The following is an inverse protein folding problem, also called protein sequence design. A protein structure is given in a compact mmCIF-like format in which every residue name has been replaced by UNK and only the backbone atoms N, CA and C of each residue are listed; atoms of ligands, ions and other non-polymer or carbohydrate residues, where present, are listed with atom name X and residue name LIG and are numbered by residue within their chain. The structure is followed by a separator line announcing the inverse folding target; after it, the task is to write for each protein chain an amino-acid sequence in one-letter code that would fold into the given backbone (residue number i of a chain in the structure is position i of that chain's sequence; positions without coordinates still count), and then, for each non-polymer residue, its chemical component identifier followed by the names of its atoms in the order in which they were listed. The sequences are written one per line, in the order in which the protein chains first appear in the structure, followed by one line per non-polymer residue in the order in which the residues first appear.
data_IF_213116249476
#
_entry.id   IF_213116249476
#
_cell.length_a   1.000
_cell.length_b   1.000
_cell.length_c   1.000
_cell.angle_alpha   90.00
_cell.angle_beta   90.00
_cell.angle_gamma   90.00
#
_symmetry.space_group_name_H-M   'P 1'
#
loop_
_entity.id
_entity.type
_entity.pdbx_description
1 polymer ?
#
# COMPACT_ATOMS: atom_id res chain seq x y z
N UNK A 1 13.48 20.87 -11.94
CA UNK A 1 12.70 19.30 -10.95
C UNK A 1 11.02 20.33 -10.16
N UNK A 2 10.29 19.58 -11.01
CA UNK A 2 8.93 19.82 -9.92
C UNK A 2 8.85 19.36 -8.73
N UNK A 3 8.68 20.04 -7.60
CA UNK A 3 8.90 19.37 -6.14
C UNK A 3 7.78 17.99 -6.05
N UNK A 4 7.10 17.95 -6.66
CA UNK A 4 6.42 16.29 -6.78
C UNK A 4 7.44 15.28 -7.36
N UNK A 5 8.44 15.48 -8.49
CA UNK A 5 9.12 14.43 -8.76
C UNK A 5 10.51 14.41 -8.13
N UNK A 6 11.00 15.72 -7.25
CA UNK A 6 11.85 15.39 -5.71
C UNK A 6 11.18 14.54 -4.99
N UNK A 7 9.80 14.56 -4.26
CA UNK A 7 9.10 13.43 -3.41
C UNK A 7 9.55 12.41 -3.99
N UNK A 8 9.02 12.15 -5.25
CA UNK A 8 8.79 10.41 -5.43
C UNK A 8 10.57 10.31 -5.56
N UNK A 9 11.43 11.20 -6.14
CA UNK A 9 12.52 10.54 -6.74
C UNK A 9 13.26 10.41 -5.66
N UNK A 10 13.27 11.04 -4.38
CA UNK A 10 14.07 10.90 -3.09
C UNK A 10 13.09 9.66 -2.44
N UNK A 11 12.23 9.50 -2.35
CA UNK A 11 11.68 8.17 -1.95
C UNK A 11 12.03 7.29 -2.07
N UNK A 12 12.54 6.90 -4.14
CA UNK A 12 12.91 5.63 -4.83
C UNK A 12 14.52 5.81 -4.46
N UNK A 13 14.71 6.77 -4.75
CA UNK A 13 16.68 6.80 -4.27
C UNK A 13 16.67 6.36 -2.57
N UNK A 14 16.27 6.54 -1.54
CA UNK A 14 15.90 5.35 -0.54
C UNK A 14 15.76 3.98 -0.57
N UNK A 15 15.03 4.02 -1.07
CA UNK A 15 14.95 2.47 -1.87
C UNK A 15 16.18 1.74 -2.29
N UNK A 16 16.82 2.32 -3.50
CA UNK A 16 17.83 2.03 -4.25
C UNK A 16 19.28 2.15 -4.11
N UNK A 17 19.48 3.13 -3.17
CA UNK A 17 20.92 3.79 -3.03
C UNK A 17 21.68 2.83 -1.71
N UNK A 18 20.83 1.87 -1.00
CA UNK A 18 21.45 0.66 -0.36
C UNK A 18 20.59 -0.21 -0.40
N UNK A 19 20.39 -0.74 -1.33
CA UNK A 19 19.40 -1.86 -1.63
C UNK A 19 19.59 -3.35 -0.69
N UNK A 20 20.85 -3.50 -0.54
CA UNK A 20 21.01 -4.44 0.62
C UNK A 20 20.64 -4.29 2.65
N UNK A 21 20.55 -3.04 2.22
CA UNK A 21 20.13 -2.64 3.59
C UNK A 21 19.04 -2.73 3.84
N UNK A 22 18.18 -1.66 2.68
CA UNK A 22 16.75 -2.37 2.46
C UNK A 22 16.02 -3.61 2.60
N UNK A 23 16.83 -4.53 1.79
CA UNK A 23 16.12 -6.23 2.01
C UNK A 23 16.25 -6.21 3.44
N UNK A 24 17.56 -6.40 4.10
CA UNK A 24 17.78 -6.72 5.37
C UNK A 24 17.07 -6.13 6.44
N UNK A 25 16.22 -5.10 6.51
CA UNK A 25 15.05 -4.44 7.05
C UNK A 25 13.94 -4.69 7.46
N UNK A 26 14.18 -4.75 6.01
CA UNK A 26 12.44 -5.26 5.71
C UNK A 26 12.33 -7.15 5.55
N UNK A 27 12.89 -7.58 5.49
CA UNK A 27 13.40 -9.29 5.13
C UNK A 27 12.15 -9.66 6.31
N UNK A 28 12.37 -9.67 7.23
CA UNK A 28 11.50 -10.52 8.51
C UNK A 28 9.82 -10.29 7.98
N UNK A 29 9.76 -8.79 7.90
CA UNK A 29 7.74 -8.83 7.06
C UNK A 29 7.67 -9.36 5.92
N UNK A 30 8.91 -9.36 5.09
CA UNK A 30 8.48 -9.96 3.34
C UNK A 30 8.34 -11.83 3.70
N UNK A 31 9.51 -11.98 4.28
CA UNK A 31 9.40 -13.45 4.62
C UNK A 31 8.01 -13.81 5.17
N UNK A 32 6.88 -12.93 6.10
CA UNK A 32 6.15 -13.47 6.42
C UNK A 32 5.32 -13.07 5.83
N UNK A 33 4.81 -12.30 4.66
CA UNK A 33 3.65 -11.92 3.49
C UNK A 33 4.18 -13.09 2.70
N UNK A 34 5.04 -13.15 2.37
CA UNK A 34 5.25 -14.39 0.98
C UNK A 34 5.03 -15.59 1.92
N UNK A 35 5.47 -16.20 3.04
CA UNK A 35 5.36 -17.14 3.84
C UNK A 35 3.34 -18.10 3.44
N UNK A 36 2.56 -16.65 4.20
CA UNK A 36 1.21 -16.62 4.35
C UNK A 36 0.60 -16.40 3.10
N UNK A 37 1.62 -16.02 2.08
CA UNK A 37 1.37 -16.47 0.30
C UNK A 37 1.02 -17.54 -0.26
N UNK A 38 2.38 -17.83 0.16
CA UNK A 38 2.76 -19.56 0.21
C UNK A 38 1.61 -20.51 0.29
N UNK A 39 1.63 -20.64 1.64
CA UNK A 39 0.31 -21.30 2.72
C UNK A 39 -0.40 -21.22 2.24
N UNK A 40 -1.22 -20.22 2.03
CA UNK A 40 -2.64 -19.83 0.93
C UNK A 40 -2.45 -20.60 0.00
N UNK A 41 -1.63 -20.23 -1.14
CA UNK A 41 -1.47 -20.93 -2.74
C UNK A 41 -1.60 -22.29 -2.63
N UNK A 42 -0.97 -22.78 -1.67
CA UNK A 42 -0.26 -24.36 -1.37
C UNK A 42 -1.73 -25.02 -0.51
N UNK A 43 -2.93 -24.48 0.56
CA UNK A 43 -3.37 -25.52 0.62
C UNK A 43 -5.15 -24.62 0.62
N UNK A 44 -5.14 -23.59 0.02
CA UNK A 44 -6.31 -23.05 -0.16
C UNK A 44 -6.40 -22.43 -1.91
N UNK A 45 -6.13 -23.72 -2.69
CA UNK A 45 -6.13 -23.13 -4.12
C UNK A 45 -7.49 -23.28 -4.65
N UNK A 46 -8.15 -24.05 -3.93
CA UNK A 46 -9.61 -24.12 -4.81
C UNK A 46 -10.84 -22.98 -4.22
N UNK A 47 -10.44 -22.41 -3.25
CA UNK A 47 -11.15 -21.53 -2.17
C UNK A 47 -10.71 -20.22 -3.32
N UNK A 48 -9.00 -20.05 -3.63
CA UNK A 48 -8.70 -18.92 -4.48
C UNK A 48 -9.23 -19.01 -5.63
N UNK A 49 -9.32 -20.24 -6.47
CA UNK A 49 -10.06 -19.88 -8.06
C UNK A 49 -11.60 -19.72 -7.84
N UNK A 50 -12.05 -20.29 -6.97
CA UNK A 50 -13.69 -19.78 -6.35
C UNK A 50 -13.59 -18.66 -6.48
N UNK A 51 -12.99 -17.51 -5.38
CA UNK A 51 -13.02 -16.75 -5.20
C UNK A 51 -12.79 -15.50 -6.41
N UNK A 52 -11.85 -15.97 -7.14
CA UNK A 52 -11.28 -15.20 -8.40
C UNK A 52 -12.45 -15.14 -9.09
N UNK A 53 -13.04 -16.35 -9.42
CA UNK A 53 -14.29 -16.64 -10.32
C UNK A 53 -15.57 -16.62 -9.38
N UNK A 54 -15.62 -15.50 -8.46
CA UNK A 54 -16.98 -15.48 -7.82
C UNK A 54 -17.84 -14.83 -8.89
N UNK A 55 -17.57 -14.09 -9.92
CA UNK A 55 -18.59 -13.56 -11.17
C UNK A 55 -19.13 -14.57 -11.46
N UNK A 56 -18.69 -15.93 -11.90
CA UNK A 56 -19.30 -16.73 -12.97
C UNK A 56 -20.29 -17.57 -12.22
N UNK A 57 -21.43 -17.73 -11.51
CA UNK A 57 -21.70 -18.65 -10.52
C UNK A 57 -21.24 -19.78 -10.28
N UNK A 58 -19.66 -19.67 -9.61
CA UNK A 58 -19.08 -21.02 -9.39
C UNK A 58 -20.00 -21.61 -8.27
N UNK A 59 -19.60 -22.80 -7.56
CA UNK A 59 -19.66 -23.42 -6.08
C UNK A 59 -18.94 -22.66 -5.27
N UNK A 60 -19.87 -22.55 -3.92
CA UNK A 60 -19.05 -22.01 -3.12
C UNK A 60 -18.18 -23.01 -2.62
N UNK A 61 -16.59 -21.84 -2.13
CA UNK A 61 -15.03 -22.37 -1.82
C UNK A 61 -15.91 -23.50 -1.00
N UNK A 62 -14.76 -24.48 -0.82
CA UNK A 62 -14.52 -25.55 0.40
C UNK A 62 -13.94 -24.68 1.72
N UNK A 63 -15.28 -25.25 2.96
CA UNK A 63 -15.03 -23.79 4.04
C UNK A 63 -13.80 -23.65 4.99
N UNK A 64 -12.96 -25.31 4.91
CA UNK A 64 -11.83 -25.43 5.23
C UNK A 64 -11.03 -24.33 4.79
N UNK A 65 -10.56 -24.31 3.25
CA UNK A 65 -9.94 -23.53 2.34
C UNK A 65 -10.22 -22.05 2.84
N UNK A 66 -11.30 -21.59 2.81
CA UNK A 66 -12.10 -20.25 2.84
C UNK A 66 -11.65 -19.91 4.65
N UNK A 67 -11.00 -20.73 5.59
CA UNK A 67 -10.31 -20.33 6.66
C UNK A 67 -8.93 -20.21 6.72
N UNK A 68 -8.50 -21.01 5.75
CA UNK A 68 -7.19 -20.93 5.58
C UNK A 68 -7.05 -19.51 5.28
N UNK A 69 -7.61 -19.35 3.82
CA UNK A 69 -7.31 -17.85 3.30
C UNK A 69 -7.48 -16.78 4.02
N UNK A 70 -8.64 -17.01 4.50
CA UNK A 70 -9.15 -15.54 5.83
C UNK A 70 -7.89 -15.70 6.88
N UNK A 71 -7.22 -16.57 6.96
CA UNK A 71 -6.24 -16.47 8.47
C UNK A 71 -4.89 -16.23 7.52
N UNK A 72 -4.48 -16.64 6.54
CA UNK A 72 -3.40 -16.17 5.83
C UNK A 72 -3.25 -14.46 5.14
N UNK A 73 -4.59 -14.56 4.57
CA UNK A 73 -4.92 -12.91 4.50
C UNK A 73 -5.00 -12.28 6.04
N UNK A 74 -5.09 -12.11 6.75
CA UNK A 74 -4.45 -11.71 7.98
C UNK A 74 -3.34 -11.48 8.24
N UNK A 75 -2.73 -12.66 8.61
CA UNK A 75 -1.61 -12.95 8.28
C UNK A 75 -0.85 -12.18 7.53
N UNK A 76 -0.77 -11.98 6.61
CA UNK A 76 -0.42 -11.29 5.09
C UNK A 76 -0.77 -9.66 5.75
N UNK A 77 -1.43 -9.22 6.17
CA UNK A 77 -2.02 -7.59 6.28
C UNK A 77 -0.90 -7.44 7.51
N UNK A 78 -1.12 -8.04 8.19
CA UNK A 78 -0.20 -8.49 9.60
C UNK A 78 1.62 -7.61 8.94
N UNK A 79 1.72 -8.51 8.22
CA UNK A 79 3.38 -8.79 7.67
C UNK A 79 3.53 -7.40 6.46
N UNK A 80 2.41 -6.79 6.02
CA UNK A 80 2.93 -5.25 5.43
C UNK A 80 2.49 -4.54 6.89
N UNK A 81 1.57 -4.79 7.60
CA UNK A 81 1.97 -3.54 8.73
C UNK A 81 3.84 -3.92 9.73
N UNK A 82 3.89 -4.95 9.86
CA UNK A 82 5.39 -4.85 10.00
C UNK A 82 6.34 -4.41 9.24
N UNK A 83 6.15 -4.56 8.26
CA UNK A 83 7.05 -3.83 6.60
C UNK A 83 7.36 -2.90 6.85
N UNK A 84 5.58 -1.91 6.80
CA UNK A 84 5.79 -0.34 7.06
C UNK A 84 6.34 0.36 7.87
N UNK A 85 6.02 -0.16 9.41
CA UNK A 85 6.84 0.06 11.03
C UNK A 85 8.41 -0.08 10.43
N UNK A 86 8.99 -1.35 10.15
CA UNK A 86 9.97 -1.46 9.90
C UNK A 86 11.25 -0.43 8.95
N UNK A 87 10.11 0.06 7.99
CA UNK A 87 10.83 0.66 7.21
C UNK A 87 10.61 2.48 7.66
N UNK A 88 9.10 2.53 7.79
CA UNK A 88 9.09 4.02 8.71
C UNK A 88 10.40 4.41 9.54
N UNK A 89 10.65 3.48 10.52
CA UNK A 89 11.64 3.31 12.00
C UNK A 89 12.85 3.52 11.25
N UNK A 90 13.30 2.49 10.22
CA UNK A 90 14.24 2.85 9.92
C UNK A 90 14.93 4.03 9.15
N UNK A 91 14.51 4.72 8.28
CA UNK A 91 14.58 5.86 7.32
C UNK A 91 14.60 6.95 8.51
N UNK A 92 13.39 7.10 9.50
CA UNK A 92 13.35 8.38 10.07
C UNK A 92 14.13 7.91 11.60
N UNK A 93 14.44 7.10 12.25
CA UNK A 93 14.93 6.86 13.86
C UNK A 93 16.52 7.31 13.11
N UNK A 94 16.92 8.44 14.39
CA UNK A 94 19.01 8.53 13.90
C UNK A 94 19.46 7.65 13.84
N UNK A 95 20.86 8.26 13.32
CA UNK A 95 21.71 6.82 13.28
C UNK A 95 22.20 6.26 14.42
N UNK A 96 22.39 6.85 15.90
CA UNK A 96 22.51 6.51 17.46
C UNK A 96 21.44 5.77 17.70
N UNK A 97 19.94 5.68 17.28
CA UNK A 97 19.00 5.19 17.79
C UNK A 97 18.40 3.55 16.60
N UNK A 98 19.25 3.30 16.14
CA UNK A 98 18.73 1.89 15.13
C UNK A 98 18.88 0.85 15.53
N UNK A 99 19.43 0.16 17.05
CA UNK A 99 19.08 -0.40 17.92
C UNK A 99 17.79 -0.19 18.24
N UNK A 100 17.05 0.31 18.21
CA UNK A 100 15.31 0.01 18.15
C UNK A 100 14.67 -0.12 16.92
N UNK A 101 14.77 -0.39 15.82
CA UNK A 101 14.54 -0.09 14.86
C UNK A 101 12.99 -1.67 15.35
N UNK A 102 13.63 -2.37 16.06
CA UNK A 102 12.69 -3.45 16.48
C UNK A 102 11.20 -3.11 17.05
N UNK A 103 10.00 -2.71 16.65
CA UNK A 103 8.75 -2.38 17.41
C UNK A 103 8.42 -3.05 18.40
N UNK A 104 8.39 -2.55 19.43
CA UNK A 104 7.70 -3.00 20.89
C UNK A 104 6.46 -3.62 20.62
N UNK A 105 5.60 -4.70 21.25
CA UNK A 105 4.57 -5.11 20.73
C UNK A 105 3.75 -4.11 21.04
N UNK A 106 3.30 -3.05 22.04
CA UNK A 106 2.51 -2.03 22.00
C UNK A 106 2.43 -1.21 20.88
N UNK A 107 3.54 -0.93 20.46
CA UNK A 107 3.56 0.17 19.45
C UNK A 107 3.20 -0.63 17.88
N UNK A 108 3.45 -1.68 17.95
CA UNK A 108 2.95 -2.26 16.77
C UNK A 108 1.39 -2.52 16.73
N UNK A 109 0.99 -2.48 18.01
CA UNK A 109 -0.61 -3.21 18.14
C UNK A 109 -1.67 -1.59 17.74
N UNK A 110 -0.87 -0.82 18.25
CA UNK A 110 -1.26 0.65 18.01
C UNK A 110 -0.67 1.74 16.70
N UNK A 111 -0.37 0.89 15.67
CA UNK A 111 0.05 1.18 14.90
C UNK A 111 -1.38 0.43 13.88
N UNK A 112 -1.27 -0.96 13.83
CA UNK A 112 -1.81 -1.91 13.47
C UNK A 112 -3.48 -0.77 13.60
N UNK A 113 -4.29 -0.52 15.14
CA UNK A 113 -5.07 -0.04 14.98
C UNK A 113 -5.37 1.31 14.35
N UNK A 114 -4.38 2.28 14.30
CA UNK A 114 -4.34 3.18 13.84
C UNK A 114 -4.69 3.11 11.84
N UNK A 115 -3.95 2.21 11.45
CA UNK A 115 -4.37 1.66 10.10
C UNK A 115 -5.67 1.22 9.50
N UNK A 116 -6.10 0.56 10.78
CA UNK A 116 -7.63 -0.28 10.29
C UNK A 116 -8.48 1.06 10.30
N UNK A 117 -8.62 2.12 11.47
CA UNK A 117 -9.17 3.46 11.51
C UNK A 117 -8.76 4.02 9.89
N UNK A 118 -7.80 4.14 9.58
CA UNK A 118 -7.34 4.96 8.27
C UNK A 118 -7.88 4.36 7.24
N UNK A 119 -7.83 3.18 7.38
CA UNK A 119 -8.19 1.98 5.84
C UNK A 119 -10.21 2.12 6.26
N UNK A 120 -10.58 2.16 7.24
CA UNK A 120 -11.82 2.56 7.02
C UNK A 120 -11.99 4.05 6.69
N UNK A 121 -11.50 4.63 7.09
CA UNK A 121 -11.68 6.35 6.56
C UNK A 121 -11.71 6.39 5.35
N UNK A 122 -10.88 5.62 4.13
CA UNK A 122 -10.46 5.38 3.12
C UNK A 122 -11.11 5.29 2.25
N UNK A 123 -11.47 3.56 2.92
CA UNK A 123 -12.86 3.23 2.24
C UNK A 123 -13.97 4.32 2.12
N UNK A 124 -14.20 4.99 3.10
CA UNK A 124 -15.61 5.88 3.60
C UNK A 124 -15.31 6.90 2.34
N UNK A 125 -14.07 7.42 1.78
CA UNK A 125 -13.66 8.60 0.76
C UNK A 125 -13.60 7.78 -0.15
N UNK A 126 -13.96 6.57 -0.45
CA UNK A 126 -13.85 5.65 -1.67
C UNK A 126 -14.92 5.84 -1.88
N UNK A 127 -15.85 5.77 -1.50
CA UNK A 127 -17.53 5.55 -1.99
C UNK A 127 -18.01 6.62 -3.15
N UNK A 128 -17.50 8.10 -2.73
CA UNK A 128 -18.23 9.15 -3.40
C UNK A 128 -17.38 8.78 -4.70
N UNK A 129 -15.63 8.42 -4.70
CA UNK A 129 -14.89 8.23 -6.27
C UNK A 129 -15.78 7.42 -6.53
N UNK A 130 -16.18 6.56 -6.21
CA UNK A 130 -16.66 4.96 -7.01
C UNK A 130 -17.82 5.49 -7.78
N UNK A 131 -19.10 6.35 -6.77
CA UNK A 131 -19.83 6.21 -7.76
C UNK A 131 -19.64 7.60 -8.91
N UNK A 132 -19.17 8.85 -8.61
CA UNK A 132 -18.46 9.34 -9.55
C UNK A 132 -17.95 8.51 -10.78
N UNK A 133 -17.00 8.13 -10.42
CA UNK A 133 -16.62 6.94 -11.63
C UNK A 133 -17.86 5.63 -12.27
N UNK A 134 -19.15 5.50 -11.26
CA UNK A 134 -19.60 4.60 -11.89
C UNK A 134 -20.66 5.69 -13.23
N UNK A 135 -21.22 6.91 -12.48
CA UNK A 135 -21.76 7.35 -13.45
C UNK A 135 -21.27 7.92 -14.99
N UNK A 136 -19.54 8.61 -14.63
CA UNK A 136 -18.97 8.89 -15.81
C UNK A 136 -18.88 7.71 -16.89
N UNK A 137 -18.86 6.33 -16.52
CA UNK A 137 -18.76 5.05 -17.47
C UNK A 137 -19.85 5.18 -17.78
N UNK A 138 -20.93 5.41 -17.22
CA UNK A 138 -22.54 5.32 -18.11
C UNK A 138 -22.38 6.20 -19.32
N UNK A 139 -22.07 7.30 -18.92
CA UNK A 139 -22.11 8.93 -20.14
C UNK A 139 -20.73 8.20 -21.38
N UNK A 140 -19.96 8.05 -21.09
CA UNK A 140 -18.76 7.86 -21.75
C UNK A 140 -18.71 6.75 -22.85
N UNK A 141 -19.49 5.74 -22.55
CA UNK A 141 -19.71 3.84 -22.82
C UNK A 141 -18.25 2.93 -21.99
N UNK A 142 -18.94 1.73 -22.59
CA UNK A 142 -18.02 0.73 -21.75
C UNK A 142 -16.47 0.08 -22.49
N UNK A 143 -16.40 1.07 -23.57
CA UNK A 143 -14.73 -0.07 -23.96
C UNK A 143 -14.25 0.14 -23.22
N UNK A 144 -12.91 -0.72 -23.60
CA UNK A 144 -11.69 -1.31 -22.73
C UNK A 144 -10.65 -0.17 -22.69
N UNK A 145 -10.92 0.62 -23.26
CA UNK A 145 -9.78 2.42 -22.99
C UNK A 145 -10.55 3.16 -22.05
N UNK A 146 -12.04 2.99 -22.63
CA UNK A 146 -12.66 4.08 -21.49
C UNK A 146 -12.51 3.74 -20.32
N UNK A 147 -13.00 2.50 -19.94
CA UNK A 147 -12.38 1.91 -18.94
C UNK A 147 -11.20 2.10 -17.86
N UNK A 148 -10.51 1.67 -18.53
CA UNK A 148 -8.99 1.54 -18.17
C UNK A 148 -8.59 3.37 -17.39
N UNK A 149 -8.92 4.56 -18.75
CA UNK A 149 -9.15 6.20 -18.21
C UNK A 149 -9.96 6.07 -17.11
N UNK A 150 -11.24 5.77 -16.31
CA UNK A 150 -12.05 5.50 -15.62
C UNK A 150 -10.97 5.12 -14.18
N UNK A 151 -10.78 4.13 -14.60
CA UNK A 151 -9.47 3.37 -13.31
C UNK A 151 -8.14 4.07 -12.94
N UNK A 152 -7.81 4.68 -14.20
CA UNK A 152 -6.43 5.53 -13.49
C UNK A 152 -7.21 6.51 -12.78
N UNK A 153 -8.12 7.55 -13.23
CA UNK A 153 -8.46 8.77 -13.02
C UNK A 153 -9.04 8.58 -11.36
N UNK A 154 -10.19 7.23 -10.81
CA UNK A 154 -10.21 6.75 -10.00
C UNK A 154 -8.89 6.44 -8.69
N UNK A 155 -7.88 6.22 -8.96
CA UNK A 155 -6.74 5.52 -8.67
C UNK A 155 -5.82 6.78 -8.15
N UNK A 156 -5.94 8.24 -9.17
CA UNK A 156 -5.23 9.18 -8.74
C UNK A 156 -6.23 9.96 -7.69
N UNK A 157 -7.43 10.36 -7.89
CA UNK A 157 -7.72 10.26 -6.69
C UNK A 157 -8.25 9.89 -5.51
N UNK A 158 -8.13 8.61 -5.34
CA UNK A 158 -8.11 8.20 -4.35
C UNK A 158 -6.76 8.40 -3.75
N UNK A 159 -5.51 7.64 -4.54
CA UNK A 159 -4.37 7.95 -3.87
C UNK A 159 -3.85 9.74 -3.06
N UNK A 160 -4.48 10.36 -3.90
CA UNK A 160 -4.81 11.76 -3.84
C UNK A 160 -4.79 12.32 -2.04
N UNK A 161 -6.06 11.41 -2.11
CA UNK A 161 -6.84 11.57 -0.83
C UNK A 161 -6.22 10.70 0.62
N UNK A 162 -5.48 9.18 0.24
CA UNK A 162 -4.97 8.39 0.93
C UNK A 162 -3.47 9.05 1.42
N UNK A 163 -2.59 9.73 0.20
CA UNK A 163 -1.75 10.44 0.78
C UNK A 163 -1.66 11.54 1.84
N UNK A 164 -2.66 12.19 1.95
CA UNK A 164 -3.11 13.36 2.51
C UNK A 164 -3.64 13.25 3.97
N UNK A 165 -4.53 11.65 3.89
CA UNK A 165 -4.31 10.76 4.88
C UNK A 165 -3.52 10.16 6.08
N UNK A 166 -2.86 9.31 5.31
CA UNK A 166 -1.60 8.83 5.84
C UNK A 166 -0.25 8.59 6.43
N UNK A 167 -0.69 10.41 6.67
CA UNK A 167 0.63 10.63 7.68
C UNK A 167 0.56 10.03 8.82
N UNK A 168 -0.48 9.81 9.39
CA UNK A 168 -1.14 9.15 11.10
C UNK A 168 0.15 8.00 11.13
N UNK A 169 0.34 6.95 10.09
CA UNK A 169 1.43 5.89 10.27
C UNK A 169 2.51 6.08 10.37
N UNK A 170 3.34 7.00 9.68
CA UNK A 170 4.66 7.09 10.71
C UNK A 170 4.67 7.77 11.51
N UNK A 171 3.65 8.79 11.56
CA UNK A 171 3.75 8.88 13.17
C UNK A 171 3.41 7.98 14.34
N UNK A 172 3.10 6.94 13.30
CA UNK A 172 2.19 5.70 14.68
C UNK A 172 3.45 4.66 14.93
N UNK A 173 4.03 4.57 13.63
CA UNK A 173 5.69 4.33 14.03
C UNK A 173 6.74 4.71 14.72
N UNK A 174 6.73 6.22 14.70
CA UNK A 174 8.03 6.60 15.65
C UNK A 174 6.99 6.75 16.89
N UNK A 175 5.89 6.31 17.50
CA UNK A 175 5.27 6.33 18.90
C UNK A 175 4.46 7.74 19.45
N UNK A 176 4.55 8.68 18.28
CA UNK A 176 3.65 10.04 18.61
C UNK A 176 2.74 9.77 18.15
N UNK A 177 1.25 10.68 18.35
CA UNK A 177 -0.43 10.96 18.04
C UNK A 177 0.05 11.84 17.26
N UNK A 178 -1.19 11.34 16.50
CA UNK A 178 -1.60 11.88 15.53
C UNK A 178 -3.03 12.03 14.83
N UNK A 179 -4.15 12.50 14.37
CA UNK A 179 -5.19 12.54 14.00
C UNK A 179 -5.05 12.40 12.75
N UNK A 180 -6.08 12.21 12.36
CA UNK A 180 -6.44 12.16 10.56
C UNK A 180 -6.36 13.66 10.09
N UNK A 181 -7.18 14.82 11.34
CA UNK A 181 -7.26 15.73 10.72
C UNK A 181 -5.79 16.90 10.98
N UNK A 182 -5.10 16.07 11.84
CA UNK A 182 -3.91 16.88 11.68
C UNK A 182 -3.06 16.32 10.31
N UNK A 183 -3.67 15.50 10.10
CA UNK A 183 -2.51 14.80 8.85
C UNK A 183 -3.03 15.27 7.39
N UNK A 184 -4.58 15.62 7.49
CA UNK A 184 -4.67 16.87 6.56
C UNK A 184 -4.85 17.89 6.20
N UNK A 185 -4.71 18.30 7.41
CA UNK A 185 -3.77 20.09 7.67
C UNK A 185 -2.75 20.34 7.48
N UNK A 186 -1.40 19.24 7.86
CA UNK A 186 -0.46 19.50 7.71
C UNK A 186 -0.13 18.95 6.05
N UNK A 187 -0.45 18.48 5.08
CA UNK A 187 -0.14 18.12 4.12
C UNK A 187 -1.27 19.49 3.13
N UNK A 188 -2.18 20.12 3.82
CA UNK A 188 -2.38 21.49 3.20
C UNK A 188 -1.96 22.10 1.83
N UNK A 189 -0.39 22.33 2.19
CA UNK A 189 0.46 23.41 1.84
C UNK A 189 0.82 22.84 0.61
N UNK A 190 1.12 21.36 0.58
CA UNK A 190 1.48 20.80 -0.51
C UNK A 190 0.44 19.69 -1.36
N UNK A 191 -0.68 20.16 -1.40
CA UNK A 191 -2.20 19.79 -1.80
C UNK A 191 -1.89 19.13 -3.51
N UNK A 192 -1.45 20.50 -4.19
CA UNK A 192 -0.88 20.65 -5.52
C UNK A 192 0.11 19.97 -6.28
N UNK A 193 1.35 19.43 -5.42
CA UNK A 193 2.27 18.64 -5.17
C UNK A 193 1.74 17.33 -4.93
N UNK A 194 1.12 16.89 -4.17
CA UNK A 194 0.92 15.56 -4.01
C UNK A 194 -0.65 15.28 -4.89
N UNK A 195 -1.29 15.75 -5.68
CA UNK A 195 -1.84 14.84 -6.51
C UNK A 195 -0.93 14.96 -7.80
N UNK A 196 0.46 15.76 -8.39
CA UNK A 196 1.42 15.35 -8.92
C UNK A 196 1.97 13.99 -8.36
N UNK A 197 2.04 13.76 -7.52
CA UNK A 197 2.54 12.65 -6.76
C UNK A 197 1.48 11.43 -7.07
N UNK A 198 0.65 11.77 -6.94
CA UNK A 198 -0.56 10.89 -6.87
C UNK A 198 -1.09 9.88 -8.27
N UNK A 199 -0.78 10.69 -9.38
CA UNK A 199 -0.60 10.63 -10.69
C UNK A 199 0.74 9.61 -10.82
N UNK A 200 1.82 10.37 -10.41
CA UNK A 200 3.15 9.01 -10.66
C UNK A 200 2.84 7.46 -9.67
N UNK A 201 2.27 7.58 -8.81
CA UNK A 201 1.97 6.28 -8.12
C UNK A 201 1.14 5.69 -8.69
N UNK A 202 0.08 6.17 -9.37
CA UNK A 202 -1.45 5.59 -9.86
C UNK A 202 -0.56 4.78 -11.51
N UNK A 203 0.01 5.74 -11.90
CA UNK A 203 0.62 5.03 -13.54
C UNK A 203 1.84 4.09 -12.91
N UNK A 204 2.61 4.11 -12.36
CA UNK A 204 3.35 3.12 -11.52
C UNK A 204 2.45 1.79 -11.34
N UNK A 205 1.44 1.73 -10.28
CA UNK A 205 0.28 0.73 -9.85
C UNK A 205 -0.30 0.12 -11.20
N UNK A 206 -0.81 1.15 -12.19
CA UNK A 206 -1.44 0.58 -13.17
C UNK A 206 -0.52 0.18 -14.29
N UNK A 207 0.70 0.37 -14.09
CA UNK A 207 1.67 -1.01 -15.10
C UNK A 207 2.22 -1.71 -14.50
N UNK A 208 2.45 -1.88 -13.32
CA UNK A 208 2.35 -2.90 -12.32
C UNK A 208 1.09 -3.79 -12.53
N UNK A 209 0.37 -3.35 -12.25
CA UNK A 209 -1.50 -4.21 -12.65
C UNK A 209 -1.37 -5.01 -14.01
N UNK A 210 -0.85 -4.04 -15.14
CA UNK A 210 -0.70 -4.47 -16.79
C UNK A 210 0.12 -6.04 -16.85
N UNK A 211 1.45 -5.61 -16.23
CA UNK A 211 2.59 -6.61 -15.66
C UNK A 211 2.20 -7.82 -15.29
N UNK A 212 1.25 -7.46 -14.34
CA UNK A 212 0.81 -8.95 -13.60
C UNK A 212 -0.25 -9.54 -14.18
N UNK A 213 -1.46 -8.73 -15.17
CA UNK A 213 -2.06 -9.24 -15.84
C UNK A 213 -1.53 -10.42 -17.27
N UNK A 214 -0.54 -9.83 -17.57
CA UNK A 214 0.43 -9.81 -19.03
C UNK A 214 1.25 -11.16 -18.73
N UNK A 215 2.31 -10.97 -17.79
CA UNK A 215 3.19 -11.68 -17.63
C UNK A 215 3.16 -12.89 -16.53
N UNK A 216 2.21 -12.84 -15.34
CA UNK A 216 1.92 -13.91 -14.34
C UNK A 216 1.18 -15.41 -14.97
N UNK A 217 1.46 -16.41 -14.79
CA UNK A 217 0.86 -17.47 -14.65
C UNK A 217 -0.48 -17.60 -14.00
N UNK A 218 -1.51 -18.32 -14.70
CA UNK A 218 -3.21 -18.46 -14.05
C UNK A 218 -3.52 -19.11 -13.26
N UNK A 219 -1.91 -19.68 -12.81
CA UNK A 219 -2.15 -20.89 -11.44
C UNK A 219 -2.77 -20.12 -10.43
N UNK A 220 -3.67 -19.94 -9.45
CA UNK A 220 -4.08 -19.28 -8.52
C UNK A 220 -3.16 -18.80 -7.41
N UNK A 221 -2.39 -19.98 -7.42
CA UNK A 221 -1.41 -19.96 -5.84
C UNK A 221 -0.47 -19.50 -6.15
N UNK A 222 0.38 -19.67 -7.45
CA UNK A 222 1.68 -18.83 -7.95
C UNK A 222 1.16 -17.45 -8.19
N UNK A 223 0.18 -17.50 -8.76
CA UNK A 223 -0.17 -15.98 -9.10
C UNK A 223 -0.33 -14.75 -7.59
N UNK A 224 -0.99 -15.75 -6.76
CA UNK A 224 -1.34 -14.83 -5.28
C UNK A 224 0.56 -14.78 -4.89
N UNK A 225 1.65 -15.49 -5.19
CA UNK A 225 2.60 -15.25 -4.61
C UNK A 225 3.52 -14.57 -5.53
N UNK A 226 3.35 -14.44 -6.73
CA UNK A 226 3.82 -12.97 -7.36
C UNK A 226 3.04 -11.38 -7.40
N UNK A 227 1.54 -11.76 -7.07
CA UNK A 227 0.74 -10.47 -6.90
C UNK A 227 1.56 -9.94 -5.40
N UNK A 228 1.87 -10.73 -4.35
CA UNK A 228 1.68 -10.61 -3.16
C UNK A 228 3.64 -10.08 -3.37
N UNK A 229 4.46 -10.73 -4.21
CA UNK A 229 5.61 -9.86 -4.86
C UNK A 229 5.75 -8.39 -4.85
N UNK A 230 4.73 -8.26 -5.75
CA UNK A 230 4.68 -6.97 -6.82
C UNK A 230 3.75 -5.71 -5.34
N UNK A 231 2.97 -6.38 -4.95
CA UNK A 231 2.13 -5.43 -3.90
C UNK A 231 3.18 -5.49 -2.75
N UNK A 232 4.46 -6.20 -2.08
CA UNK A 232 5.79 -5.41 -1.37
C UNK A 232 6.14 -4.34 -1.96
N UNK A 233 6.63 -4.13 -3.48
CA UNK A 233 7.36 -3.79 -4.10
C UNK A 233 6.71 -2.35 -4.39
N UNK A 234 5.16 -1.84 -4.48
CA UNK A 234 4.41 -1.34 -4.43
C UNK A 234 4.12 -0.50 -2.85
N UNK A 235 3.67 -1.30 -2.03
CA UNK A 235 4.09 -0.82 -0.71
C UNK A 235 4.83 -0.34 -0.42
N UNK A 236 6.13 -0.44 -0.73
CA UNK A 236 7.44 0.05 -0.30
C UNK A 236 7.68 1.41 -0.80
N UNK A 237 7.36 1.30 -2.11
CA UNK A 237 7.22 2.71 -3.11
C UNK A 237 6.40 3.51 -1.89
N UNK A 238 4.92 3.38 -1.97
CA UNK A 238 4.01 4.04 -1.21
C UNK A 238 4.38 4.33 0.10
N UNK A 239 4.97 3.73 1.15
CA UNK A 239 5.37 3.87 2.74
C UNK A 239 6.66 4.67 2.21
N UNK A 240 7.52 4.70 1.80
CA UNK A 240 8.89 5.57 1.21
C UNK A 240 8.29 6.98 1.18
N UNK A 241 7.61 7.19 0.06
CA UNK A 241 6.63 8.97 -0.13
C UNK A 241 5.37 9.28 0.91
N UNK A 242 5.16 8.35 1.99
CA UNK A 242 4.99 8.76 2.94
C UNK A 242 5.63 8.93 4.09
N UNK A 243 6.88 8.62 4.24
CA UNK A 243 7.93 8.82 4.56
C UNK A 243 8.62 10.01 4.83
N UNK A 244 9.10 10.26 3.56
CA UNK A 244 9.60 11.59 2.98
C UNK A 244 8.68 12.79 3.27
N UNK A 245 7.51 12.42 3.33
CA UNK A 245 6.61 14.07 3.48
C UNK A 245 6.50 13.76 4.84
N UNK A 246 5.86 13.08 5.58
CA UNK A 246 6.52 13.07 7.24
C UNK A 246 7.66 13.72 7.68
N UNK A 247 8.68 13.37 7.23
CA UNK A 247 9.97 13.81 7.64
C UNK A 247 10.05 15.30 6.93
N UNK A 248 9.99 15.80 5.70
CA UNK A 248 9.54 16.76 5.37
C UNK A 248 8.91 18.12 5.95
N UNK A 249 7.69 17.45 6.06
CA UNK A 249 6.22 18.74 6.83
C UNK A 249 6.40 18.41 8.54
N UNK A 250 6.56 16.99 9.13
CA UNK A 250 6.86 17.26 10.43
C UNK A 250 8.19 17.60 10.80
N UNK A 251 8.87 16.65 10.63
CA UNK A 251 10.20 17.23 11.04
C UNK A 251 11.27 18.34 10.40
N UNK A 252 10.40 18.48 9.42
CA UNK A 252 11.58 19.60 8.62
C UNK A 252 12.60 19.14 7.89
N UNK A 253 13.18 18.14 7.47
CA UNK A 253 14.04 17.40 6.77
C UNK A 253 14.34 18.17 5.04
N UNK A 254 14.89 18.52 5.35
CA UNK A 254 15.81 18.98 3.51
C UNK A 254 15.37 17.91 2.66
N UNK A 255 14.18 17.68 1.19
CA UNK A 255 15.01 17.15 0.35
C UNK A 255 16.07 17.15 0.29
N UNK A 256 16.99 15.90 0.32
CA UNK A 256 18.34 16.20 -0.51
C UNK A 256 18.00 16.14 -1.93
#
# INVERSE_FOLDING_TARGET
MNKATAFFAHALNMLFHAPATTLRVVLPAVLWVMGSAAVAGMLASDALATVQNALQDAPPPPADQLFILIICGIAGILGYALMAILWHRHVLLERETQAEVRPSMQLYWSYVWRAIVLGFVQFLAAIPIGLAMMLLSGLMGRSTATLMLIGLAAGVAFLWVALRLSLVLPAAAMGRVMSIRESWEATAPLAGTLWALAVLLAVVNTMLGVISGVLLPDDPGVRLLLDSALYIIEGLVFVSALTTLYGHLIEGRTLG
#
